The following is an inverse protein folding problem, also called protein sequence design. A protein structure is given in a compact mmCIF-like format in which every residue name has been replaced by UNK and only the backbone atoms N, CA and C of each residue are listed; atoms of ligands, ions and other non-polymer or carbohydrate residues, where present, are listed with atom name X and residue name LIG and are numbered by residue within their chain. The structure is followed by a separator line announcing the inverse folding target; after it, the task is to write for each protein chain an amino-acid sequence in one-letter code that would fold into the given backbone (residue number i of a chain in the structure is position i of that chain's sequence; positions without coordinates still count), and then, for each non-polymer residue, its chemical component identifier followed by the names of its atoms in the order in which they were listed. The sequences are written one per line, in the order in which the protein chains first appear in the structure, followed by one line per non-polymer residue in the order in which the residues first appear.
data_IF_084294315783
#
_entry.id   IF_084294315783
#
_cell.length_a   1.000
_cell.length_b   1.000
_cell.length_c   1.000
_cell.angle_alpha   90.00
_cell.angle_beta   90.00
_cell.angle_gamma   90.00
#
_symmetry.space_group_name_H-M   'P 1'
#
loop_
_entity.id
_entity.type
_entity.pdbx_description
1 polymer ?
#
# COMPACT_ATOMS: atom_id res chain seq x y z
N UNK A 1 -38.46 -20.33 5.44
CA UNK A 1 -37.91 -18.74 5.21
C UNK A 1 -37.35 -18.41 6.33
N UNK A 2 -35.68 -18.58 6.24
CA UNK A 2 -35.18 -17.81 7.39
C UNK A 2 -35.22 -16.00 7.87
N UNK A 3 -35.90 -15.57 8.70
CA UNK A 3 -36.23 -14.29 9.17
C UNK A 3 -34.68 -13.60 9.35
N UNK A 4 -34.49 -12.63 8.82
CA UNK A 4 -33.86 -11.58 9.08
C UNK A 4 -33.17 -11.05 10.08
N UNK A 5 -31.70 -12.09 10.84
CA UNK A 5 -31.15 -11.67 11.85
C UNK A 5 -30.81 -9.90 12.27
N UNK A 6 -31.61 -9.84 13.25
CA UNK A 6 -31.23 -7.91 13.65
C UNK A 6 -29.64 -7.84 13.51
N UNK A 7 -29.41 -6.88 12.91
CA UNK A 7 -28.17 -5.99 12.22
C UNK A 7 -27.86 -5.28 13.51
N UNK A 8 -27.69 -5.92 15.17
CA UNK A 8 -27.08 -5.43 15.83
C UNK A 8 -26.14 -3.88 15.53
N UNK A 9 -26.09 -2.38 16.02
CA UNK A 9 -25.31 -1.39 15.66
C UNK A 9 -24.34 -1.60 16.46
N UNK A 10 -23.08 -1.59 15.38
CA UNK A 10 -21.45 -1.50 15.94
C UNK A 10 -21.34 -0.88 17.50
N UNK A 11 -20.97 -1.17 18.50
CA UNK A 11 -20.23 -0.50 19.52
C UNK A 11 -19.39 0.26 19.12
N UNK A 12 -19.65 1.84 19.78
CA UNK A 12 -18.27 2.61 19.44
C UNK A 12 -16.99 2.48 20.05
N UNK A 13 -16.67 1.14 21.14
CA UNK A 13 -15.66 0.21 21.44
C UNK A 13 -15.32 -0.25 20.11
N UNK A 14 -15.90 -1.21 19.43
CA UNK A 14 -15.78 -2.23 18.37
C UNK A 14 -15.55 -1.42 17.59
N UNK A 15 -15.60 -0.46 16.67
CA UNK A 15 -15.55 0.70 16.11
C UNK A 15 -13.94 1.02 16.09
N UNK A 16 -13.92 1.72 17.42
CA UNK A 16 -12.39 2.13 18.02
C UNK A 16 -11.18 0.94 17.96
N UNK A 17 -11.18 -0.03 18.42
CA UNK A 17 -10.68 -1.26 18.47
C UNK A 17 -10.09 -1.42 16.64
N UNK A 18 -11.06 -1.63 15.81
CA UNK A 18 -10.72 -1.78 14.77
C UNK A 18 -10.07 -0.60 14.12
N UNK A 19 -10.27 0.76 14.30
CA UNK A 19 -9.99 1.94 13.81
C UNK A 19 -9.00 2.27 14.03
N UNK A 20 -8.78 2.06 15.36
CA UNK A 20 -7.30 2.65 15.88
C UNK A 20 -5.82 1.62 15.27
N UNK A 21 -6.29 1.12 15.11
CA UNK A 21 -4.82 0.17 14.83
C UNK A 21 -4.58 0.69 12.91
N UNK A 22 -5.71 0.88 12.32
CA UNK A 22 -6.19 1.43 10.91
C UNK A 22 -5.31 2.69 10.78
N UNK A 23 -5.36 3.42 11.84
CA UNK A 23 -5.25 5.02 11.96
C UNK A 23 -3.76 5.19 11.90
N UNK A 24 -2.98 4.49 12.88
CA UNK A 24 -1.50 4.32 13.24
C UNK A 24 -0.75 3.95 11.95
N UNK A 25 -0.88 2.73 11.46
CA UNK A 25 -0.86 2.20 10.23
C UNK A 25 -0.83 3.03 9.03
N UNK A 26 -1.74 3.85 8.91
CA UNK A 26 -1.84 4.61 8.00
C UNK A 26 -1.06 6.43 7.77
N UNK A 27 -0.77 6.87 9.82
CA UNK A 27 0.23 7.28 10.02
C UNK A 27 1.41 7.36 9.84
N UNK A 28 1.88 5.83 9.93
CA UNK A 28 3.33 5.91 9.81
C UNK A 28 4.19 6.18 8.07
N UNK A 29 2.96 6.30 7.07
CA UNK A 29 3.39 6.80 5.95
C UNK A 29 4.26 7.94 5.65
N UNK A 30 3.01 9.08 6.22
CA UNK A 30 3.72 10.50 6.21
C UNK A 30 4.61 10.54 7.37
N UNK A 31 4.55 9.86 8.60
CA UNK A 31 5.81 9.88 9.76
C UNK A 31 7.36 10.09 8.87
N UNK A 32 7.09 8.77 8.08
CA UNK A 32 8.80 8.41 7.64
C UNK A 32 8.81 9.52 7.13
N UNK A 33 8.10 10.32 6.02
CA UNK A 33 8.67 11.13 5.36
C UNK A 33 9.11 12.48 5.54
N UNK A 34 8.67 12.80 6.85
CA UNK A 34 8.57 13.87 7.85
C UNK A 34 10.15 13.67 7.79
N UNK A 35 10.79 12.22 8.55
CA UNK A 35 11.96 11.89 9.19
C UNK A 35 12.98 12.13 8.07
N UNK A 36 12.37 11.96 6.72
CA UNK A 36 13.62 11.56 5.75
C UNK A 36 14.01 12.71 5.58
N UNK A 37 12.97 14.24 5.84
CA UNK A 37 12.75 15.36 4.79
C UNK A 37 14.08 16.19 6.11
N UNK A 38 13.76 15.79 7.34
CA UNK A 38 13.80 16.96 8.14
C UNK A 38 15.59 16.23 8.63
N UNK A 39 15.84 14.57 8.25
CA UNK A 39 17.14 14.39 8.30
C UNK A 39 18.21 14.76 7.31
N UNK A 40 17.72 15.13 6.08
CA UNK A 40 18.04 15.65 4.69
C UNK A 40 18.35 17.06 4.99
N UNK A 41 17.43 17.85 5.77
CA UNK A 41 17.57 18.97 5.92
C UNK A 41 18.68 19.45 6.94
N UNK A 42 19.45 18.69 7.62
CA UNK A 42 20.07 18.72 8.53
C UNK A 42 22.26 18.96 7.57
N UNK A 43 21.73 18.30 6.65
CA UNK A 43 22.73 18.16 5.55
C UNK A 43 23.26 20.22 5.33
N UNK A 44 22.14 20.81 4.85
CA UNK A 44 22.61 22.15 4.68
C UNK A 44 22.57 22.09 2.85
N UNK A 45 22.55 21.09 2.44
CA UNK A 45 22.53 21.23 1.02
C UNK A 45 20.81 21.19 0.33
N UNK A 46 20.83 22.43 0.04
CA UNK A 46 19.21 22.29 -0.83
C UNK A 46 19.26 21.69 -2.27
N UNK A 47 19.80 20.72 -2.83
CA UNK A 47 19.99 20.27 -3.30
C UNK A 47 19.85 18.64 -3.68
N UNK A 48 20.01 18.23 -2.01
CA UNK A 48 19.69 16.67 -1.27
C UNK A 48 18.42 16.51 -0.92
N UNK A 49 17.76 17.77 -0.48
CA UNK A 49 16.47 18.14 -0.46
C UNK A 49 15.53 17.82 -1.56
N UNK A 50 15.90 18.55 -2.45
CA UNK A 50 15.44 18.67 -3.80
C UNK A 50 15.50 17.13 -4.24
N UNK A 51 16.42 16.31 -4.51
CA UNK A 51 16.60 14.86 -4.74
C UNK A 51 15.65 13.98 -4.09
N UNK A 52 15.28 14.66 -2.89
CA UNK A 52 14.57 13.46 -1.66
C UNK A 52 13.07 13.87 -2.36
N UNK A 53 12.65 15.14 -2.08
CA UNK A 53 11.55 15.16 -2.97
C UNK A 53 10.86 14.59 -3.98
N UNK A 54 11.89 14.38 -5.37
CA UNK A 54 11.62 13.97 -6.11
C UNK A 54 11.78 12.64 -6.28
N UNK A 55 12.72 11.89 -5.29
CA UNK A 55 12.87 10.59 -5.62
C UNK A 55 11.38 10.40 -4.36
N UNK A 56 10.53 10.87 -3.05
CA UNK A 56 9.79 10.63 -2.63
C UNK A 56 8.10 10.74 -3.71
N UNK A 57 8.29 11.44 -4.32
CA UNK A 57 7.10 11.92 -5.68
C UNK A 57 7.07 10.62 -6.76
N UNK A 58 8.17 10.34 -7.06
CA UNK A 58 8.57 9.38 -7.70
C UNK A 58 7.65 7.65 -7.24
N UNK A 59 8.33 7.57 -5.98
CA UNK A 59 7.38 6.15 -5.10
C UNK A 59 6.33 6.56 -4.97
N UNK A 60 5.46 7.40 -4.54
CA UNK A 60 4.32 7.53 -4.74
C UNK A 60 3.44 7.52 -5.51
N UNK A 61 3.98 7.86 -6.75
CA UNK A 61 3.58 7.25 -8.01
C UNK A 61 3.26 5.81 -8.21
N UNK A 62 4.78 5.36 -8.34
CA UNK A 62 4.36 3.58 -8.13
C UNK A 62 3.87 3.00 -7.13
N UNK A 63 3.97 3.72 -6.25
CA UNK A 63 2.75 2.43 -5.20
C UNK A 63 1.50 2.99 -5.60
N UNK A 64 1.00 4.29 -5.82
CA UNK A 64 -0.57 4.38 -6.20
C UNK A 64 -1.09 3.58 -7.52
N UNK A 65 0.68 3.42 -8.44
CA UNK A 65 -0.04 2.99 -9.79
C UNK A 65 -0.52 1.53 -9.38
N UNK A 66 0.20 0.75 -8.43
CA UNK A 66 -0.16 -0.35 -7.76
C UNK A 66 -1.60 -0.74 -6.96
N UNK A 67 -2.54 0.35 -6.80
CA UNK A 67 -3.30 0.65 -5.44
C UNK A 67 -3.97 -0.37 -6.22
N UNK A 68 -4.31 -0.54 -7.84
CA UNK A 68 -5.27 -1.32 -7.95
C UNK A 68 -5.09 -2.90 -7.59
N UNK A 69 -4.08 -3.65 -7.32
CA UNK A 69 -3.97 -4.47 -6.32
C UNK A 69 -4.60 -4.90 -5.17
N UNK A 70 -4.64 -3.64 -4.72
CA UNK A 70 -5.01 -3.79 -3.01
C UNK A 70 -6.40 -3.44 -3.67
N UNK A 71 -6.82 -2.60 -4.48
CA UNK A 71 -8.65 -2.37 -4.35
C UNK A 71 -9.05 -3.92 -4.98
N UNK A 72 -8.29 -4.26 -5.89
CA UNK A 72 -9.13 -6.01 -6.18
C UNK A 72 -8.60 -6.59 -5.41
N UNK A 73 -8.00 -7.12 -5.18
CA UNK A 73 -8.14 -8.34 -4.10
C UNK A 73 -8.59 -7.94 -2.74
N UNK A 74 -8.94 -6.96 -2.62
CA UNK A 74 -10.35 -6.73 -1.12
C UNK A 74 -11.22 -7.25 -1.70
N UNK A 75 -11.66 -6.47 -2.57
CA UNK A 75 -13.06 -6.71 -3.69
C UNK A 75 -13.24 -8.24 -3.51
N UNK A 76 -12.09 -9.33 -4.06
CA UNK A 76 -12.42 -10.92 -4.47
C UNK A 76 -12.56 -11.07 -3.34
N UNK A 77 -11.66 -10.82 -2.30
CA UNK A 77 -11.08 -11.73 -0.99
C UNK A 77 -12.82 -11.61 -0.37
N UNK A 78 -13.35 -10.29 -0.76
CA UNK A 78 -14.80 -10.36 0.23
C UNK A 78 -15.73 -10.57 -0.27
N UNK A 79 -15.82 -11.32 -1.61
CA UNK A 79 -16.83 -11.74 -2.34
C UNK A 79 -16.56 -13.14 -1.98
N UNK A 80 -15.48 -13.94 -2.12
CA UNK A 80 -15.31 -14.87 -1.29
C UNK A 80 -15.48 -15.34 0.39
N UNK A 81 -15.08 -14.60 1.26
CA UNK A 81 -15.65 -14.64 2.38
C UNK A 81 -16.87 -14.40 2.29
N UNK A 82 -18.14 -13.99 1.74
CA UNK A 82 -19.45 -13.73 1.69
C UNK A 82 -19.80 -15.02 1.21
N UNK A 83 -19.39 -15.59 0.13
CA UNK A 83 -19.60 -17.11 -0.21
C UNK A 83 -18.82 -18.12 0.60
N UNK A 84 -18.43 -17.92 2.16
CA UNK A 84 -17.93 -19.02 3.10
C UNK A 84 -16.95 -20.10 2.03
N UNK A 85 -16.37 -19.69 0.99
CA UNK A 85 -15.33 -19.92 0.44
C UNK A 85 -14.00 -19.36 0.84
N UNK A 86 -12.98 -20.54 1.99
CA UNK A 86 -11.69 -20.08 2.06
C UNK A 86 -10.88 -20.69 1.31
N UNK A 87 -11.42 -21.51 0.87
CA UNK A 87 -10.51 -21.89 -0.53
C UNK A 87 -9.70 -20.74 -1.61
N UNK A 88 -11.31 -20.13 -1.98
CA UNK A 88 -11.19 -18.90 -3.25
C UNK A 88 -10.13 -17.42 -2.28
N UNK A 89 -10.11 -17.47 -1.14
CA UNK A 89 -9.35 -16.20 -0.23
C UNK A 89 -7.93 -16.75 -0.02
N UNK A 90 -7.57 -18.19 0.17
CA UNK A 90 -6.32 -18.46 0.15
C UNK A 90 -5.85 -18.49 -1.39
N UNK A 91 -6.67 -18.77 -2.54
CA UNK A 91 -6.04 -18.67 -3.80
C UNK A 91 -6.12 -17.01 -4.10
N UNK A 92 -6.91 -16.63 -3.86
CA UNK A 92 -6.71 -14.92 -4.09
C UNK A 92 -5.09 -13.74 -3.32
N UNK A 93 -5.46 -14.56 -2.32
CA UNK A 93 -3.92 -14.16 -1.21
C UNK A 93 -2.62 -14.60 -2.37
N UNK A 94 -2.32 -15.96 -3.15
CA UNK A 94 -1.35 -16.17 -3.60
C UNK A 94 -1.10 -15.77 -4.73
N UNK A 95 -2.56 -15.62 -5.82
CA UNK A 95 -2.21 -14.69 -6.69
C UNK A 95 -1.87 -13.35 -6.41
N UNK A 96 -2.28 -12.58 -5.86
CA UNK A 96 -1.97 -11.38 -5.52
C UNK A 96 -0.29 -11.14 -4.75
N UNK A 97 0.12 -12.36 -4.20
CA UNK A 97 1.54 -12.30 -3.51
C UNK A 97 2.61 -12.29 -4.86
N UNK A 98 2.09 -13.54 -5.52
CA UNK A 98 2.90 -14.05 -7.43
C UNK A 98 3.19 -12.52 -7.48
N UNK A 99 1.56 -12.04 -8.03
CA UNK A 99 1.78 -10.62 -9.04
C UNK A 99 2.59 -9.65 -8.33
N UNK A 100 2.45 -9.25 -7.31
CA UNK A 100 3.30 -8.24 -6.01
C UNK A 100 4.51 -8.41 -6.24
N UNK A 101 4.85 -9.86 -5.89
CA UNK A 101 6.10 -10.67 -6.03
C UNK A 101 7.13 -10.36 -7.43
N UNK A 102 6.13 -10.51 -8.55
CA UNK A 102 6.97 -10.42 -9.78
C UNK A 102 6.82 -8.78 -10.30
N UNK A 103 6.01 -8.51 -9.83
CA UNK A 103 6.06 -6.54 -10.54
C UNK A 103 7.38 -6.13 -9.82
N UNK A 104 7.39 -5.88 -8.12
CA UNK A 104 8.41 -5.76 -7.78
C UNK A 104 9.91 -6.72 -7.55
N UNK A 105 10.03 -7.69 -8.49
CA UNK A 105 11.40 -7.79 -8.88
C UNK A 105 11.57 -6.95 -10.23
N UNK A 106 10.74 -6.88 -10.98
CA UNK A 106 10.22 -6.47 -12.08
C UNK A 106 11.15 -5.14 -11.84
N UNK A 107 10.09 -4.20 -11.15
CA UNK A 107 10.55 -2.69 -11.01
C UNK A 107 12.47 -3.09 -10.34
N UNK A 108 12.68 -3.88 -9.68
CA UNK A 108 14.09 -3.84 -9.12
C UNK A 108 15.12 -4.13 -10.72
N UNK A 109 14.70 -5.07 -10.88
CA UNK A 109 15.62 -5.08 -12.50
C UNK A 109 15.76 -3.95 -13.65
N UNK A 110 14.51 -3.29 -13.06
CA UNK A 110 14.57 -2.32 -14.05
C UNK A 110 14.74 -0.84 -14.45
N UNK A 111 15.31 -1.34 -12.52
CA UNK A 111 15.93 0.08 -12.07
C UNK A 111 17.21 0.51 -12.52
N UNK A 112 17.97 -0.27 -12.94
CA UNK A 112 19.18 0.14 -13.66
C UNK A 112 19.11 0.37 -15.15
N UNK A 113 18.29 -0.75 -16.18
CA UNK A 113 18.09 0.74 -17.86
C UNK A 113 17.38 1.92 -17.37
N UNK A 114 16.57 1.62 -16.77
CA UNK A 114 16.01 3.46 -16.72
C UNK A 114 16.68 4.42 -15.50
N UNK A 115 17.37 4.15 -15.06
CA UNK A 115 18.99 4.67 -14.44
C UNK A 115 19.47 5.09 -15.28
N UNK A 116 20.13 4.21 -16.35
CA UNK A 116 20.91 4.56 -17.48
C UNK A 116 20.57 5.63 -18.71
N UNK A 117 18.78 5.17 -19.20
CA UNK A 117 18.37 6.18 -19.92
C UNK A 117 18.01 7.45 -19.54
N UNK A 118 17.56 7.28 -18.30
CA UNK A 118 16.98 8.68 -17.72
C UNK A 118 18.81 9.64 -17.23
N UNK A 119 19.80 9.12 -16.76
CA UNK A 119 21.14 9.92 -17.35
C UNK A 119 21.16 10.49 -18.23
N UNK A 120 21.17 9.41 -19.45
CA UNK A 120 21.71 9.94 -20.91
C UNK A 120 20.49 10.90 -21.78
N UNK A 121 19.71 11.63 -21.03
CA UNK A 121 18.42 11.74 -21.58
C UNK A 121 18.55 13.76 -20.64
#
# INVERSE_FOLDING_TARGET
MPSPSSTATPSHRQVLAIALPIMVSNVSTPLIGMVDTGVVGQAGETALIGAVAVGALIFTFMFWAFGFLRMGTTGLTAQAVGAGDEEEVRHTLGRALVIAGAAGLLLIALQWPVREVAFRL
#
